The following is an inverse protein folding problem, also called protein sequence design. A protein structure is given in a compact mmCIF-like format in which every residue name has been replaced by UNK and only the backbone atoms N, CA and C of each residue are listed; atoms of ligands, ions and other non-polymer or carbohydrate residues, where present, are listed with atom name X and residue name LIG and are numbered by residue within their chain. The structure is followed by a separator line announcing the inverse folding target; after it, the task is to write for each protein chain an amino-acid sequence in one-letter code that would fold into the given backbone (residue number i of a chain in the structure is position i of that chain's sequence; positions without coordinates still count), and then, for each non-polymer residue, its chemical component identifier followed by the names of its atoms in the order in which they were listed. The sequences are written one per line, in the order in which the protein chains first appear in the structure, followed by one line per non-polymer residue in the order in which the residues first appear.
data_IF_168977994789
#
_entry.id   IF_168977994789
#
_cell.length_a   1.000
_cell.length_b   1.000
_cell.length_c   1.000
_cell.angle_alpha   90.00
_cell.angle_beta   90.00
_cell.angle_gamma   90.00
#
_symmetry.space_group_name_H-M   'P 1'
#
loop_
_entity.id
_entity.type
_entity.pdbx_description
1 polymer ?
#
# COMPACT_ATOMS: atom_id res chain seq x y z
N UNK A 1 -58.02 -26.66 -16.48
CA UNK A 1 -56.53 -27.72 -16.05
C UNK A 1 -55.24 -26.95 -16.61
N UNK A 2 -55.37 -25.66 -17.53
CA UNK A 2 -53.76 -25.17 -17.75
C UNK A 2 -53.21 -24.45 -16.48
N UNK A 3 -54.08 -23.60 -15.22
CA UNK A 3 -53.10 -23.59 -13.70
C UNK A 3 -52.88 -24.14 -12.92
N UNK A 4 -53.19 -25.48 -12.89
CA UNK A 4 -52.37 -26.46 -12.26
C UNK A 4 -51.12 -26.69 -12.73
N UNK A 5 -50.80 -26.85 -13.93
CA UNK A 5 -49.63 -27.06 -14.67
C UNK A 5 -48.34 -26.31 -14.26
N UNK A 6 -48.53 -24.80 -14.39
CA UNK A 6 -47.78 -23.56 -13.85
C UNK A 6 -47.26 -23.29 -12.07
N UNK A 7 -48.29 -24.74 -11.15
CA UNK A 7 -47.54 -24.30 -10.26
C UNK A 7 -46.84 -25.67 -10.01
N UNK A 8 -46.97 -26.59 -10.68
CA UNK A 8 -46.20 -27.94 -10.30
C UNK A 8 -43.69 -27.06 -10.97
N UNK A 9 -44.48 -26.42 -11.73
CA UNK A 9 -43.16 -25.78 -12.07
C UNK A 9 -42.57 -24.69 -11.14
N UNK A 10 -43.07 -24.54 -9.92
CA UNK A 10 -42.44 -23.41 -9.03
C UNK A 10 -42.29 -24.33 -7.60
N UNK A 11 -42.63 -25.24 -7.62
CA UNK A 11 -42.13 -26.34 -6.40
C UNK A 11 -40.92 -26.69 -6.62
N UNK A 12 -40.37 -27.06 -7.80
CA UNK A 12 -38.48 -27.36 -8.65
C UNK A 12 -37.42 -26.26 -8.49
N UNK A 13 -38.00 -25.19 -8.40
CA UNK A 13 -37.32 -24.23 -8.51
C UNK A 13 -37.58 -23.39 -6.88
N UNK A 14 -38.11 -23.84 -6.10
CA UNK A 14 -38.41 -23.48 -4.36
C UNK A 14 -37.19 -24.11 -4.20
N UNK A 15 -37.06 -25.50 -3.76
CA UNK A 15 -35.56 -26.07 -3.49
C UNK A 15 -34.02 -25.59 -4.26
N UNK A 16 -33.95 -25.02 -5.14
CA UNK A 16 -32.41 -25.14 -5.33
C UNK A 16 -32.69 -23.28 -4.91
N UNK A 17 -33.91 -22.54 -4.88
CA UNK A 17 -33.92 -20.98 -4.97
C UNK A 17 -33.56 -20.97 -3.27
N UNK A 18 -34.38 -21.82 -2.83
CA UNK A 18 -34.16 -22.07 -0.84
C UNK A 18 -32.58 -22.54 -0.53
N UNK A 19 -32.33 -23.68 -1.20
CA UNK A 19 -30.46 -24.04 -0.96
C UNK A 19 -29.51 -23.27 -1.26
N UNK A 20 -29.82 -21.94 -2.73
CA UNK A 20 -29.08 -20.56 -2.62
C UNK A 20 -29.35 -19.65 -1.26
N UNK A 21 -30.08 -19.40 -0.73
CA UNK A 21 -30.77 -18.36 0.06
C UNK A 21 -30.25 -18.99 1.24
N UNK A 22 -30.17 -20.35 2.06
CA UNK A 22 -29.11 -20.90 2.59
C UNK A 22 -28.08 -20.92 2.48
N UNK A 23 -27.67 -21.17 1.55
CA UNK A 23 -25.54 -21.39 1.18
C UNK A 23 -25.64 -19.18 1.83
N UNK A 24 -26.35 -18.53 0.81
CA UNK A 24 -26.11 -17.06 1.16
C UNK A 24 -26.06 -16.51 2.80
N UNK A 25 -27.20 -17.55 3.32
CA UNK A 25 -27.60 -17.10 4.73
C UNK A 25 -26.32 -17.14 5.55
N UNK A 26 -25.47 -18.70 5.94
CA UNK A 26 -24.69 -19.46 6.02
C UNK A 26 -23.48 -18.59 5.52
N UNK A 27 -23.05 -18.14 4.09
CA UNK A 27 -21.42 -16.94 4.32
C UNK A 27 -21.69 -15.89 4.82
N UNK A 28 -23.20 -15.02 4.56
CA UNK A 28 -23.34 -14.35 5.18
C UNK A 28 -23.79 -13.99 6.97
N UNK A 29 -23.65 -14.93 7.72
CA UNK A 29 -23.60 -15.45 8.86
C UNK A 29 -22.00 -15.50 9.13
N UNK A 30 -21.15 -16.57 8.90
CA UNK A 30 -19.98 -16.67 8.24
C UNK A 30 -19.24 -15.50 8.42
N UNK A 31 -19.39 -14.47 7.45
CA UNK A 31 -18.77 -13.21 7.61
C UNK A 31 -19.06 -12.62 8.75
N UNK A 32 -19.96 -12.56 9.12
CA UNK A 32 -20.53 -11.40 10.19
C UNK A 32 -19.57 -12.14 11.43
N UNK A 33 -19.28 -13.52 11.80
CA UNK A 33 -18.43 -13.44 12.54
C UNK A 33 -17.14 -14.02 12.16
N UNK A 34 -16.85 -13.61 11.25
CA UNK A 34 -15.36 -13.70 10.99
C UNK A 34 -14.98 -12.06 10.78
N UNK A 35 -16.17 -10.90 10.25
CA UNK A 35 -15.99 -9.55 10.50
C UNK A 35 -15.70 -9.51 12.14
N UNK A 36 -16.85 -10.01 13.31
CA UNK A 36 -16.95 -9.79 14.52
C UNK A 36 -15.07 -10.08 14.96
N UNK A 37 -14.67 -11.56 14.77
CA UNK A 37 -13.29 -11.82 14.76
C UNK A 37 -12.17 -11.11 14.25
N UNK A 38 -12.20 -10.36 12.93
CA UNK A 38 -10.89 -9.36 12.62
C UNK A 38 -11.46 -8.44 13.30
N UNK A 39 -12.46 -7.65 13.84
CA UNK A 39 -12.21 -6.84 14.49
C UNK A 39 -12.31 -7.65 16.14
N UNK A 40 -12.23 -8.23 16.73
CA UNK A 40 -12.10 -8.96 18.13
C UNK A 40 -10.59 -8.92 17.85
N UNK A 41 -9.78 -9.21 16.76
CA UNK A 41 -8.54 -9.12 16.75
C UNK A 41 -8.12 -7.62 16.77
N UNK A 42 -8.54 -6.84 15.95
CA UNK A 42 -8.33 -5.42 16.39
C UNK A 42 -8.69 -5.00 17.71
N UNK A 43 -9.38 -5.32 18.60
CA UNK A 43 -9.62 -5.17 19.58
C UNK A 43 -8.78 -6.10 21.18
N UNK A 44 -8.20 -7.04 20.44
CA UNK A 44 -7.05 -8.08 21.12
C UNK A 44 -5.89 -7.14 20.87
N UNK A 45 -5.88 -6.34 22.43
CA UNK A 45 -4.15 -5.81 22.24
C UNK A 45 -3.35 -6.25 21.42
N UNK A 46 -2.44 -5.71 20.70
CA UNK A 46 -1.32 -5.77 19.94
C UNK A 46 -0.33 -6.29 21.23
N UNK A 47 0.13 -7.92 21.07
CA UNK A 47 1.15 -8.83 21.38
C UNK A 47 2.12 -7.38 21.96
N UNK A 48 2.41 -7.20 23.27
CA UNK A 48 3.08 -6.41 23.42
C UNK A 48 4.51 -7.10 23.18
N UNK A 49 5.39 -6.12 22.25
CA UNK A 49 6.18 -5.81 21.99
C UNK A 49 7.23 -6.93 23.20
N UNK A 50 7.65 -8.22 22.90
CA UNK A 50 8.14 -9.06 23.77
C UNK A 50 9.65 -8.65 23.75
N UNK A 51 10.12 -7.81 24.19
CA UNK A 51 11.86 -7.95 24.04
C UNK A 51 12.35 -6.39 24.25
N UNK A 52 12.92 -6.31 25.31
CA UNK A 52 13.85 -4.89 24.73
C UNK A 52 14.91 -4.59 23.36
N UNK A 53 14.29 -3.70 22.76
CA UNK A 53 14.80 -3.13 21.31
C UNK A 53 16.11 -3.34 21.42
N UNK A 54 16.63 -4.15 20.77
CA UNK A 54 18.34 -4.64 20.22
C UNK A 54 19.07 -3.10 19.91
N UNK A 55 20.20 -2.81 19.62
CA UNK A 55 21.04 -1.78 19.24
C UNK A 55 20.77 -1.52 18.54
N UNK A 56 20.47 -2.58 17.32
CA UNK A 56 20.03 -1.48 15.96
C UNK A 56 18.70 -1.53 15.75
N UNK A 57 18.11 -1.58 16.62
CA UNK A 57 16.03 -1.09 16.73
C UNK A 57 15.92 0.54 17.35
N UNK A 58 17.27 0.61 18.30
CA UNK A 58 17.44 2.07 19.12
C UNK A 58 18.37 2.67 17.94
N UNK A 59 19.19 2.52 17.34
CA UNK A 59 19.88 3.37 16.53
C UNK A 59 20.02 3.22 15.09
N UNK A 60 18.92 2.24 14.32
CA UNK A 60 19.48 1.87 13.02
C UNK A 60 17.76 2.77 13.20
N UNK A 61 17.79 2.72 11.06
CA UNK A 61 16.74 3.29 10.76
C UNK A 61 14.89 2.98 11.01
N UNK A 62 14.46 3.69 10.97
CA UNK A 62 13.02 3.90 10.79
C UNK A 62 12.09 3.68 9.58
N UNK A 63 11.71 2.37 9.56
CA UNK A 63 10.77 1.89 7.70
C UNK A 63 9.22 1.95 8.30
N UNK A 64 8.31 3.01 7.74
CA UNK A 64 7.42 3.26 7.79
C UNK A 64 6.63 2.23 6.67
N UNK A 65 6.01 1.37 6.89
CA UNK A 65 5.38 0.69 5.55
C UNK A 65 4.08 0.48 5.58
N UNK A 66 3.49 1.46 4.68
CA UNK A 66 1.80 1.89 4.46
C UNK A 66 1.50 1.53 3.03
N UNK A 67 0.31 1.08 2.94
CA UNK A 67 -0.78 1.25 2.32
C UNK A 67 -0.81 2.82 1.50
N UNK A 68 -1.05 2.91 0.35
CA UNK A 68 -1.29 4.53 -0.30
C UNK A 68 -2.34 4.84 0.49
N UNK A 69 -3.10 6.03 1.55
CA UNK A 69 -4.23 6.51 1.56
C UNK A 69 -4.64 6.26 3.56
N UNK A 70 -3.49 5.44 3.81
CA UNK A 70 -3.16 4.85 5.07
C UNK A 70 -2.78 6.08 5.90
N UNK A 71 -2.63 6.99 5.79
CA UNK A 71 -1.94 8.26 6.95
C UNK A 71 -0.76 8.32 6.68
N UNK A 72 0.05 7.53 5.99
CA UNK A 72 1.51 7.91 5.94
C UNK A 72 2.28 8.96 5.83
N UNK A 73 1.56 10.38 5.12
CA UNK A 73 2.07 11.04 5.35
C UNK A 73 1.74 12.17 6.69
N UNK A 74 0.78 11.83 7.42
CA UNK A 74 0.76 12.54 8.89
C UNK A 74 2.03 11.62 9.68
N UNK A 75 2.35 10.15 9.59
CA UNK A 75 2.63 9.83 10.51
C UNK A 75 4.42 10.18 10.08
N UNK A 76 4.99 10.20 8.79
CA UNK A 76 6.38 10.53 8.05
C UNK A 76 6.20 12.07 8.37
N UNK A 77 5.14 12.81 8.39
CA UNK A 77 5.78 14.99 9.48
C UNK A 77 5.77 14.02 10.81
N UNK A 78 5.04 13.68 11.62
CA UNK A 78 5.35 13.58 12.86
C UNK A 78 7.20 13.75 13.33
N UNK A 79 7.63 12.37 12.30
CA UNK A 79 9.01 12.48 12.74
C UNK A 79 10.16 13.42 11.98
N UNK A 80 9.19 13.92 10.88
CA UNK A 80 9.87 15.02 9.92
C UNK A 80 9.98 16.29 11.02
N UNK A 81 9.31 16.64 11.57
CA UNK A 81 9.26 17.75 12.63
C UNK A 81 10.40 17.68 13.81
N UNK A 82 10.53 16.55 13.96
CA UNK A 82 12.03 16.41 14.83
C UNK A 82 13.35 16.61 14.57
N UNK A 83 14.07 17.59 14.88
CA UNK A 83 15.62 17.70 14.34
C UNK A 83 16.71 16.70 14.52
N UNK A 84 16.30 15.47 14.99
CA UNK A 84 17.30 14.26 14.78
C UNK A 84 16.69 13.36 14.27
N UNK A 85 15.77 13.77 13.53
CA UNK A 85 15.38 12.63 12.30
C UNK A 85 15.38 13.33 10.52
N UNK A 86 16.14 12.57 9.59
CA UNK A 86 15.89 12.76 8.53
C UNK A 86 14.96 12.24 7.98
N UNK A 87 14.05 12.55 7.64
CA UNK A 87 12.59 11.90 7.17
C UNK A 87 12.64 11.77 5.75
N UNK A 88 12.61 10.70 4.97
CA UNK A 88 12.55 10.77 3.34
C UNK A 88 10.98 10.20 3.43
N UNK A 89 10.85 11.18 2.53
CA UNK A 89 9.27 11.13 1.29
C UNK A 89 9.13 10.37 0.81
N UNK A 90 8.55 8.73 0.52
CA UNK A 90 7.94 7.97 -0.42
C UNK A 90 9.41 7.75 -1.28
N UNK A 91 10.71 6.86 -0.86
CA UNK A 91 12.04 6.83 -1.33
C UNK A 91 11.81 6.03 -2.77
N UNK A 92 10.82 5.15 -2.83
CA UNK A 92 10.32 4.45 -4.25
C UNK A 92 9.21 5.21 -4.99
N UNK A 93 9.41 6.26 -4.92
CA UNK A 93 8.32 7.40 -6.16
C UNK A 93 8.88 7.61 -7.27
N UNK A 94 8.14 7.04 -8.36
CA UNK A 94 8.68 7.03 -9.72
C UNK A 94 9.08 8.35 -10.15
N UNK A 95 8.74 9.39 -9.72
CA UNK A 95 9.16 10.69 -9.76
C UNK A 95 10.60 11.13 -9.41
N UNK A 96 11.28 10.48 -8.39
CA UNK A 96 12.53 10.47 -7.92
C UNK A 96 13.84 10.46 -8.85
N UNK A 97 13.18 9.43 -10.41
CA UNK A 97 13.96 9.55 -11.42
C UNK A 97 14.34 10.44 -12.06
N UNK A 98 13.48 11.17 -12.19
CA UNK A 98 13.52 12.63 -13.16
C UNK A 98 13.47 13.87 -12.20
N UNK A 99 13.51 13.69 -10.66
CA UNK A 99 13.06 15.14 -9.93
C UNK A 99 14.82 15.70 -9.87
N UNK A 100 14.32 17.49 -10.45
CA UNK A 100 14.55 18.64 -10.30
C UNK A 100 14.65 19.76 -9.12
N UNK A 101 15.65 20.20 -9.02
CA UNK A 101 15.31 21.01 -7.60
C UNK A 101 14.00 22.14 -7.84
N UNK A 102 13.84 22.69 -9.28
CA UNK A 102 12.09 23.26 -9.28
C UNK A 102 11.52 22.11 -8.82
N UNK A 103 11.29 20.84 -9.63
CA UNK A 103 9.82 19.76 -9.11
C UNK A 103 10.13 19.16 -7.91
N UNK A 104 11.11 19.58 -6.91
CA UNK A 104 11.14 19.91 -5.29
C UNK A 104 10.58 20.87 -4.77
N UNK A 105 11.04 21.90 -5.18
CA UNK A 105 10.36 23.20 -4.71
C UNK A 105 8.40 23.37 -5.16
N UNK A 106 8.08 22.42 -5.87
CA UNK A 106 6.97 22.92 -6.46
C UNK A 106 6.10 21.85 -5.84
N UNK A 107 6.49 20.58 -5.05
CA UNK A 107 5.86 19.26 -4.60
C UNK A 107 5.28 19.92 -3.24
N UNK A 108 4.63 20.60 -3.08
CA UNK A 108 4.03 20.94 -1.54
C UNK A 108 2.74 20.28 -1.12
N UNK A 109 1.59 20.08 -0.28
CA UNK A 109 0.81 20.13 0.19
C UNK A 109 -0.76 20.57 -0.42
N UNK A 110 0.30 22.23 -0.97
CA UNK A 110 -0.72 23.13 -2.07
C UNK A 110 -1.10 22.72 -3.45
N UNK A 111 0.05 21.93 -3.96
CA UNK A 111 0.17 22.05 -5.48
C UNK A 111 -1.17 20.75 -6.30
N UNK A 112 -1.55 19.81 -5.25
CA UNK A 112 -2.42 18.71 -5.61
C UNK A 112 -3.36 18.86 -4.15
N UNK A 113 -4.85 18.56 -4.45
CA UNK A 113 -6.13 18.51 -3.56
C UNK A 113 -5.72 17.08 -2.61
N UNK A 114 -4.48 16.92 -2.07
CA UNK A 114 -4.03 15.75 -1.41
C UNK A 114 -4.77 15.71 -0.11
N UNK A 115 -5.43 16.19 0.73
CA UNK A 115 -6.04 16.39 1.98
C UNK A 115 -4.97 16.00 2.92
N UNK A 116 -3.70 16.36 2.75
CA UNK A 116 -2.42 16.49 4.15
C UNK A 116 -2.66 17.29 4.54
N UNK A 117 -2.10 17.22 5.59
CA UNK A 117 -1.68 18.54 6.76
C UNK A 117 -1.12 19.70 5.95
N UNK A 118 -0.97 21.02 6.82
CA UNK A 118 0.30 22.00 6.43
C UNK A 118 1.50 20.83 6.38
N UNK A 119 2.19 21.28 5.64
CA UNK A 119 4.03 20.59 5.55
C UNK A 119 4.56 21.92 5.44
N UNK A 120 5.74 22.17 6.59
CA UNK A 120 7.11 23.60 6.38
C UNK A 120 7.64 23.29 5.48
N UNK A 121 7.69 22.43 4.65
CA UNK A 121 8.54 22.16 3.29
C UNK A 121 7.83 21.55 2.42
N UNK A 122 8.45 21.28 1.11
CA UNK A 122 8.23 20.50 0.34
C UNK A 122 8.30 18.68 0.31
N UNK A 123 7.57 18.02 -0.59
CA UNK A 123 7.32 16.56 0.20
C UNK A 123 8.81 15.64 -0.20
N UNK A 124 10.12 16.41 -1.26
CA UNK A 124 11.24 16.06 -1.54
C UNK A 124 12.39 16.77 -0.70
N UNK A 125 12.18 17.82 -0.21
CA UNK A 125 13.40 18.11 0.23
C UNK A 125 14.48 17.41 0.50
N UNK A 126 14.38 16.57 1.37
CA UNK A 126 14.91 15.63 2.01
C UNK A 126 16.10 15.00 0.54
N UNK A 127 15.72 14.69 -0.60
CA UNK A 127 16.60 14.30 -1.37
C UNK A 127 17.24 15.47 -2.38
N UNK A 128 17.20 16.72 -2.47
CA UNK A 128 17.63 17.37 -2.73
C UNK A 128 19.01 17.37 -2.96
N UNK A 129 20.09 17.68 -1.73
CA UNK A 129 21.30 17.12 -1.91
C UNK A 129 21.73 15.76 -2.63
N UNK A 130 21.12 15.51 -3.30
CA UNK A 130 21.11 13.54 -3.57
C UNK A 130 20.99 13.71 -4.84
N UNK A 131 20.59 14.87 -5.78
CA UNK A 131 20.01 15.23 -7.24
C UNK A 131 21.63 14.97 -7.59
N UNK A 132 21.14 14.39 -8.90
CA UNK A 132 22.23 14.76 -9.77
C UNK A 132 22.03 15.35 -10.43
N UNK A 133 23.83 15.90 -11.83
CA UNK A 133 23.64 16.44 -12.57
C UNK A 133 22.32 15.75 -14.06
N UNK A 134 21.59 16.71 -14.18
CA UNK A 134 20.54 16.67 -15.26
C UNK A 134 19.31 15.88 -14.83
N UNK A 135 18.94 15.78 -13.42
CA UNK A 135 18.15 14.93 -12.93
C UNK A 135 18.01 13.51 -11.92
N UNK A 136 16.85 13.48 -11.61
CA UNK A 136 17.45 12.24 -10.64
C UNK A 136 17.68 12.18 -9.00
N UNK A 137 17.58 11.12 -8.53
CA UNK A 137 18.07 10.98 -7.21
C UNK A 137 19.49 10.17 -7.59
N UNK A 138 20.29 10.09 -7.03
CA UNK A 138 21.65 9.17 -7.23
C UNK A 138 21.19 7.73 -6.33
N UNK A 139 21.67 6.65 -7.67
CA UNK A 139 21.31 5.81 -6.98
C UNK A 139 19.68 5.06 -7.17
N UNK A 140 18.84 5.80 -8.00
CA UNK A 140 17.48 5.62 -8.01
C UNK A 140 17.17 4.79 -9.11
N UNK A 141 17.02 3.59 -9.28
CA UNK A 141 16.53 2.51 -10.35
C UNK A 141 14.70 2.43 -10.65
N UNK A 142 14.53 2.82 -12.07
CA UNK A 142 13.23 2.85 -12.26
C UNK A 142 12.07 1.38 -11.92
N UNK A 143 12.98 0.13 -11.63
CA UNK A 143 12.25 -1.05 -11.09
C UNK A 143 12.02 -0.76 -9.64
N UNK A 144 12.34 0.34 -8.94
CA UNK A 144 11.92 0.34 -7.34
C UNK A 144 10.32 0.57 -7.17
N UNK A 145 9.68 1.07 -7.90
CA UNK A 145 8.43 1.49 -7.63
C UNK A 145 7.32 0.56 -7.65
N UNK A 146 7.79 -0.53 -9.14
CA UNK A 146 6.67 -1.65 -8.85
C UNK A 146 7.02 -2.70 -9.42
N UNK A 147 8.07 -3.15 -10.08
CA UNK A 147 8.91 -4.15 -10.66
C UNK A 147 9.03 -5.09 -9.53
N UNK A 148 9.88 -4.31 -8.40
CA UNK A 148 10.19 -5.11 -6.83
C UNK A 148 9.12 -5.11 -6.33
N UNK A 149 7.77 -4.80 -6.56
CA UNK A 149 6.77 -4.52 -5.21
C UNK A 149 6.30 -6.10 -4.56
N UNK A 150 6.85 -6.91 -5.16
CA UNK A 150 6.26 -7.97 -4.62
C UNK A 150 7.49 -9.05 -4.89
N UNK A 151 8.99 -8.91 -4.63
CA UNK A 151 10.21 -9.67 -5.18
C UNK A 151 10.70 -10.08 -3.31
N UNK A 152 10.57 -11.14 -2.82
CA UNK A 152 10.82 -11.26 -1.34
C UNK A 152 12.39 -11.77 -1.60
N UNK A 153 12.65 -12.73 -2.47
CA UNK A 153 13.38 -13.80 -2.16
C UNK A 153 14.98 -13.67 -2.71
N UNK A 154 14.77 -12.54 -3.15
CA UNK A 154 16.13 -12.13 -4.32
C UNK A 154 16.82 -10.48 -3.48
N UNK A 155 18.39 -10.86 -3.77
CA UNK A 155 18.90 -9.95 -2.90
C UNK A 155 19.07 -8.14 -2.66
N UNK A 156 18.39 -8.53 -4.43
CA UNK A 156 18.32 -6.92 -4.68
C UNK A 156 19.16 -6.00 -4.38
N UNK A 157 21.03 -6.00 -4.75
CA UNK A 157 21.98 -5.38 -4.27
C UNK A 157 21.33 -3.82 -4.70
N UNK A 158 21.25 -3.23 -5.56
CA UNK A 158 20.94 -2.09 -6.51
C UNK A 158 19.88 -1.62 -5.46
N UNK A 159 18.64 -1.81 -4.92
CA UNK A 159 17.48 -1.41 -3.87
C UNK A 159 18.69 -1.27 -2.84
N UNK A 160 19.01 -2.37 -1.87
CA UNK A 160 20.07 -2.04 -1.10
C UNK A 160 21.34 -0.93 -0.83
N UNK A 161 21.56 -0.53 -1.86
CA UNK A 161 22.98 0.10 -2.01
C UNK A 161 22.16 1.53 -1.52
N UNK A 162 21.34 1.88 -2.84
CA UNK A 162 20.53 2.62 -2.86
C UNK A 162 19.60 3.56 -1.16
N UNK A 163 19.04 2.30 -0.73
CA UNK A 163 18.58 2.65 0.56
C UNK A 163 19.85 2.62 1.46
N UNK A 164 20.56 1.99 1.34
CA UNK A 164 21.79 2.58 2.44
C UNK A 164 23.00 3.76 2.42
N UNK A 165 23.01 4.28 1.04
CA UNK A 165 23.44 5.47 0.83
C UNK A 165 22.29 6.95 1.33
N UNK A 166 21.02 6.54 1.20
CA UNK A 166 20.07 7.32 2.10
C UNK A 166 20.43 7.52 3.45
N UNK A 167 20.37 6.44 3.96
CA UNK A 167 20.57 6.01 5.48
C UNK A 167 22.17 6.84 6.11
N UNK A 168 23.50 6.60 5.04
CA UNK A 168 24.66 7.15 5.42
C UNK A 168 24.43 8.78 5.36
N UNK A 169 23.70 9.26 4.56
CA UNK A 169 23.29 10.55 4.00
C UNK A 169 22.97 11.08 5.69
N UNK A 170 21.55 10.47 6.23
CA UNK A 170 21.28 10.84 7.12
C UNK A 170 22.38 11.06 8.01
N UNK A 171 23.32 9.75 8.57
CA UNK A 171 24.14 9.48 9.38
C UNK A 171 25.32 10.76 9.49
N UNK A 172 26.06 11.22 7.98
CA UNK A 172 26.70 12.61 8.08
C UNK A 172 25.97 14.04 8.63
N UNK A 173 24.92 13.76 8.75
CA UNK A 173 24.27 15.29 9.19
C UNK A 173 24.03 14.95 10.97
N UNK A 174 24.58 13.62 11.33
CA UNK A 174 24.22 13.24 12.64
C UNK A 174 22.84 13.26 12.84
N UNK A 175 21.95 12.56 12.18
CA UNK A 175 20.03 12.16 12.73
C UNK A 175 20.35 11.01 12.24
N UNK A 176 18.99 10.50 12.24
CA UNK A 176 18.40 9.27 12.30
C UNK A 176 17.52 9.12 10.99
N UNK A 177 17.83 8.11 10.14
CA UNK A 177 17.02 7.67 9.21
C UNK A 177 15.52 7.25 9.18
N UNK A 178 14.39 8.05 8.48
CA UNK A 178 13.30 7.48 8.77
C UNK A 178 12.49 7.72 7.32
N UNK A 179 12.01 6.76 6.97
CA UNK A 179 11.38 6.44 5.48
C UNK A 179 10.09 6.14 5.35
N UNK A 180 9.38 6.90 4.76
CA UNK A 180 7.32 6.89 4.72
C UNK A 180 7.50 6.13 3.59
N UNK A 181 7.04 5.01 3.21
CA UNK A 181 6.55 3.90 1.79
C UNK A 181 5.33 3.83 2.21
N UNK A 182 4.91 4.35 1.35
CA UNK A 182 3.47 3.51 0.46
C UNK A 182 3.94 1.87 -0.61
N UNK A 183 4.88 1.75 -0.89
CA UNK A 183 5.44 1.42 -2.10
C UNK A 183 5.63 -0.10 -1.59
N UNK A 184 6.07 -0.21 -0.15
CA UNK A 184 7.11 -0.86 0.69
C UNK A 184 6.30 -2.75 1.29
N UNK A 185 5.05 -2.30 1.55
CA UNK A 185 3.92 -3.03 2.19
C UNK A 185 4.07 -4.89 1.33
N UNK A 186 3.97 -4.88 -0.13
CA UNK A 186 4.32 -6.00 -0.69
C UNK A 186 5.38 -6.65 -0.69
N UNK A 187 6.57 -6.01 -0.32
CA UNK A 187 7.99 -6.70 -0.09
C UNK A 187 8.66 -6.32 1.42
N UNK A 188 7.59 -6.17 2.67
CA UNK A 188 8.48 -5.94 3.89
C UNK A 188 9.29 -6.99 4.43
N UNK A 189 9.07 -8.91 3.99
CA UNK A 189 9.53 -9.55 4.20
C UNK A 189 11.15 -9.32 3.82
N UNK A 190 11.48 -8.67 2.32
CA UNK A 190 12.78 -8.53 1.93
C UNK A 190 13.23 -7.36 3.06
N UNK A 191 12.17 -6.28 3.06
CA UNK A 191 13.47 -4.97 4.39
C UNK A 191 14.01 -5.41 5.39
N UNK A 192 13.10 -6.36 6.25
CA UNK A 192 13.39 -7.34 7.16
C UNK A 192 14.50 -7.59 7.46
N UNK A 193 14.74 -8.14 6.05
CA UNK A 193 15.41 -9.28 6.16
C UNK A 193 17.33 -8.72 5.92
N UNK A 194 16.93 -7.38 4.90
CA UNK A 194 18.17 -7.21 4.22
C UNK A 194 18.54 -5.55 4.78
N UNK A 195 17.48 -4.75 5.28
CA UNK A 195 17.42 -3.29 6.27
C UNK A 195 17.65 -3.73 7.55
N UNK A 196 18.48 -3.21 8.60
CA UNK A 196 18.21 -3.53 9.77
C UNK A 196 17.63 -2.33 10.27
N UNK A 197 16.96 -1.98 11.38
CA UNK A 197 16.49 -0.99 12.07
C UNK A 197 15.47 -1.33 13.03
N UNK A 198 14.16 -0.42 12.68
CA UNK A 198 12.71 -0.65 13.32
C UNK A 198 11.65 -0.68 12.25
N UNK A 199 11.26 -1.55 11.59
CA UNK A 199 9.78 -1.43 11.11
C UNK A 199 8.21 -1.52 11.53
N UNK A 200 8.09 -0.49 11.10
CA UNK A 200 6.55 -0.43 11.47
C UNK A 200 5.61 -0.40 10.13
N UNK A 201 4.42 -1.47 10.42
CA UNK A 201 3.24 -1.41 9.93
C UNK A 201 2.16 -1.08 10.40
N UNK A 202 2.29 0.56 9.79
CA UNK A 202 1.31 1.43 9.36
C UNK A 202 -0.03 0.79 8.47
N UNK A 203 -1.00 0.51 9.04
CA UNK A 203 -2.30 -0.19 8.75
C UNK A 203 -3.45 1.21 8.95
N UNK A 204 -4.90 0.34 8.19
CA UNK A 204 -5.71 1.32 7.85
C UNK A 204 -6.64 0.05 7.89
N UNK A 205 -8.29 0.00 7.99
CA UNK A 205 -9.43 -0.43 7.41
C UNK A 205 -9.12 -0.71 6.24
N UNK A 206 -9.56 -1.97 5.57
CA UNK A 206 -9.73 -1.75 4.22
C UNK A 206 -10.45 -0.89 3.28
N UNK A 207 -12.14 -0.87 3.67
CA UNK A 207 -13.09 -0.18 3.33
C UNK A 207 -12.54 1.69 3.47
N UNK A 208 -11.91 1.64 4.90
CA UNK A 208 -11.66 3.53 4.68
C UNK A 208 -10.64 3.26 3.67
N UNK A 209 -9.97 2.70 2.90
CA UNK A 209 -8.54 2.83 2.05
C UNK A 209 -9.11 2.91 1.24
N UNK A 210 -10.20 2.05 1.18
CA UNK A 210 -11.49 1.78 -0.48
C UNK A 210 -11.88 3.22 -0.56
N UNK A 211 -12.64 3.71 0.42
CA UNK A 211 -13.33 4.80 0.37
C UNK A 211 -12.50 5.81 0.07
N UNK A 212 -11.15 6.17 0.75
CA UNK A 212 -10.64 7.36 0.80
C UNK A 212 -9.83 7.47 -0.97
N UNK A 213 -9.43 6.06 -1.56
CA UNK A 213 -8.92 5.93 -3.34
C UNK A 213 -10.07 6.04 -4.13
N UNK A 214 -11.18 5.71 -3.67
CA UNK A 214 -12.65 5.95 -4.54
C UNK A 214 -13.41 7.09 -4.51
N UNK A 215 -13.01 7.54 -3.35
CA UNK A 215 -14.00 9.02 -3.01
C UNK A 215 -13.11 10.12 -3.81
N UNK A 216 -11.69 9.85 -4.31
CA UNK A 216 -10.88 11.03 -4.66
C UNK A 216 -10.82 11.22 -6.30
N UNK A 217 -11.28 9.80 -6.78
CA UNK A 217 -11.65 9.45 -8.27
C UNK A 217 -13.15 10.43 -8.65
N UNK A 218 -14.22 9.92 -7.51
CA UNK A 218 -15.58 10.86 -7.81
C UNK A 218 -15.30 11.83 -7.57
N UNK A 219 -14.75 12.41 -6.44
CA UNK A 219 -14.59 14.05 -6.10
C UNK A 219 -14.14 14.65 -6.75
N UNK A 220 -12.61 14.51 -7.41
CA UNK A 220 -11.53 15.07 -8.07
C UNK A 220 -11.47 14.69 -9.93
N UNK A 221 -11.54 13.60 -10.11
CA UNK A 221 -11.49 12.71 -11.15
C UNK A 221 -10.21 12.05 -11.10
N UNK A 222 -9.97 12.07 -9.95
CA UNK A 222 -8.12 11.51 -9.81
C UNK A 222 -8.35 9.84 -9.68
N UNK A 223 -7.98 9.15 -10.84
CA UNK A 223 -8.13 7.86 -10.56
C UNK A 223 -6.55 7.33 -10.30
N UNK A 224 -5.59 7.69 -9.61
CA UNK A 224 -4.22 7.50 -8.89
C UNK A 224 -4.31 6.58 -8.25
N UNK A 225 -5.28 6.78 -7.17
CA UNK A 225 -5.38 5.68 -5.86
C UNK A 225 -5.68 4.40 -6.54
N UNK A 226 -7.19 4.63 -7.84
CA UNK A 226 -7.91 3.06 -7.71
C UNK A 226 -6.61 2.58 -8.89
N UNK A 227 -6.27 2.99 -9.37
CA UNK A 227 -5.07 2.36 -10.68
C UNK A 227 -3.67 1.68 -10.03
N UNK A 228 -3.53 2.41 -8.61
CA UNK A 228 -1.70 1.93 -8.44
C UNK A 228 -1.73 0.09 -8.52
N UNK A 229 -3.02 -0.40 -7.54
CA UNK A 229 -2.61 -2.02 -7.49
C UNK A 229 -2.97 -2.89 -9.04
N UNK A 230 -3.74 -2.06 -10.00
CA UNK A 230 -3.63 -2.54 -11.09
C UNK A 230 -2.04 -2.59 -11.92
N UNK A 231 -1.61 -1.47 -11.37
CA UNK A 231 -0.43 -1.05 -12.18
C UNK A 231 0.95 -2.07 -11.62
N UNK A 232 0.53 -2.27 -10.26
CA UNK A 232 1.12 -3.47 -9.58
C UNK A 232 1.31 -4.72 -10.37
N UNK A 233 0.23 -5.14 -10.22
CA UNK A 233 -0.21 -6.75 -10.68
C UNK A 233 0.39 -6.46 -12.50
N UNK A 234 0.26 -5.46 -12.82
CA UNK A 234 0.94 -5.37 -14.86
C UNK A 234 2.16 -5.54 -14.84
N UNK A 235 3.04 -4.62 -13.84
CA UNK A 235 4.49 -4.71 -13.39
C UNK A 235 5.27 -5.87 -12.86
N UNK A 236 4.92 -5.42 -11.39
CA UNK A 236 5.52 -6.75 -10.53
C UNK A 236 5.92 -7.81 -11.15
N UNK A 237 7.32 -8.40 -10.87
CA UNK A 237 8.00 -9.92 -10.36
C UNK A 237 7.11 -9.82 -9.46
N UNK A 238 6.71 -10.81 -9.60
CA UNK A 238 6.51 -11.65 -7.95
C UNK A 238 6.74 -13.24 -7.94
N UNK A 239 7.14 -13.77 -6.66
CA UNK A 239 7.49 -14.98 -6.17
C UNK A 239 6.50 -15.69 -6.69
N UNK A 240 6.78 -16.95 -6.84
CA UNK A 240 5.58 -17.87 -7.30
C UNK A 240 4.43 -18.13 -6.50
N UNK A 241 4.46 -18.03 -5.22
CA UNK A 241 3.68 -18.44 -4.48
C UNK A 241 2.29 -16.92 -4.07
N UNK A 242 2.82 -15.79 -4.57
CA UNK A 242 2.23 -14.43 -4.67
C UNK A 242 1.42 -14.74 -5.85
N UNK A 243 1.68 -15.61 -7.39
CA UNK A 243 0.87 -15.83 -8.70
C UNK A 243 -0.24 -17.02 -8.16
N UNK A 244 0.56 -17.66 -7.18
CA UNK A 244 -0.92 -18.72 -6.80
C UNK A 244 -1.89 -17.73 -5.95
N UNK A 245 -1.63 -16.94 -4.90
CA UNK A 245 -2.25 -16.04 -4.18
C UNK A 245 -3.21 -15.38 -5.46
N UNK A 246 -2.69 -14.72 -6.54
CA UNK A 246 -3.67 -13.93 -7.34
C UNK A 246 -4.35 -14.80 -8.30
N UNK A 247 -3.95 -16.06 -8.45
CA UNK A 247 -4.58 -16.89 -9.35
C UNK A 247 -6.34 -17.54 -8.67
N UNK A 248 -5.69 -17.55 -7.41
CA UNK A 248 -6.74 -18.37 -6.45
C UNK A 248 -8.02 -16.83 -6.08
N UNK A 249 -7.77 -15.63 -6.55
CA UNK A 249 -8.64 -14.60 -6.46
C UNK A 249 -9.45 -14.22 -7.75
N UNK A 250 -9.20 -15.05 -8.86
CA UNK A 250 -9.43 -15.01 -10.66
C UNK A 250 -8.73 -13.13 -10.90
N UNK A 251 -7.34 -13.18 -10.29
CA UNK A 251 -6.60 -12.21 -10.51
C UNK A 251 -5.68 -12.19 -12.06
N UNK A 252 -5.38 -13.59 -12.41
CA UNK A 252 -4.89 -14.05 -13.54
C UNK A 252 -5.10 -13.13 -14.84
N UNK A 253 -5.73 -13.21 -15.42
CA UNK A 253 -6.10 -12.19 -17.05
C UNK A 253 -5.51 -11.24 -16.76
N UNK A 254 -5.04 -10.32 -15.99
CA UNK A 254 -4.12 -9.28 -15.63
C UNK A 254 -3.25 -9.41 -16.64
N UNK A 255 -2.36 -9.11 -17.59
CA UNK A 255 -1.26 -9.17 -18.87
C UNK A 255 -0.36 -8.56 -18.11
N UNK A 256 1.01 -9.00 -17.87
CA UNK A 256 2.30 -8.35 -17.10
C UNK A 256 2.86 -7.88 -18.14
N UNK A 257 3.40 -6.70 -18.33
CA UNK A 257 3.95 -5.68 -19.32
C UNK A 257 5.35 -4.90 -18.73
N UNK A 258 5.85 -4.88 -19.07
CA UNK A 258 7.23 -4.25 -19.61
C UNK A 258 7.38 -2.55 -18.93
N UNK A 259 6.87 -2.09 -19.52
CA UNK A 259 6.43 0.03 -19.63
C UNK A 259 5.53 0.10 -19.13
N UNK A 260 6.28 0.70 -17.89
CA UNK A 260 5.24 1.30 -17.03
C UNK A 260 4.55 2.67 -17.63
N UNK A 261 4.73 3.15 -19.01
CA UNK A 261 3.70 4.26 -19.60
C UNK A 261 2.32 3.31 -19.91
N UNK A 262 2.73 1.98 -20.95
CA UNK A 262 1.69 0.99 -20.85
C UNK A 262 1.00 0.83 -20.27
N UNK A 263 1.72 0.23 -18.76
CA UNK A 263 0.69 -0.62 -17.50
C UNK A 263 0.18 1.17 -16.68
N UNK A 264 0.05 1.91 -17.37
CA UNK A 264 -0.60 3.10 -16.38
C UNK A 264 -1.72 3.15 -17.20
N UNK A 265 -1.62 3.16 -18.96
CA UNK A 265 -2.78 3.20 -19.55
C UNK A 265 -3.30 1.98 -19.48
N UNK A 266 -2.75 1.09 -19.09
CA UNK A 266 -4.08 -0.22 -19.56
C UNK A 266 -5.21 -0.22 -18.09
N UNK A 267 -3.90 0.40 -17.08
CA UNK A 267 -4.78 0.81 -15.60
C UNK A 267 -5.58 1.41 -15.61
N UNK A 268 -5.23 2.63 -16.33
CA UNK A 268 -6.91 3.43 -15.98
C UNK A 268 -8.19 2.94 -17.49
N UNK A 269 -7.42 2.10 -18.62
CA UNK A 269 -8.75 1.89 -19.33
C UNK A 269 -9.29 0.31 -18.45
N UNK A 270 -8.66 -0.28 -18.06
CA UNK A 270 -9.28 -1.28 -16.90
C UNK A 270 -9.76 -0.73 -15.74
N UNK A 271 -9.87 0.22 -15.12
CA UNK A 271 -10.13 0.99 -14.06
C UNK A 271 -11.93 1.55 -14.40
N UNK A 272 -11.85 2.21 -15.94
CA UNK A 272 -13.04 2.64 -16.44
C UNK A 272 -14.10 1.08 -16.93
N UNK A 273 -12.95 -0.18 -17.88
CA UNK A 273 -14.13 -0.78 -18.20
C UNK A 273 -14.76 -1.47 -17.66
N UNK A 274 -14.03 -1.91 -16.21
CA UNK A 274 -14.33 -3.05 -15.74
C UNK A 274 -13.47 -2.37 -13.95
N UNK A 275 -14.99 -1.81 -13.30
CA UNK A 275 -14.46 -1.38 -12.01
C UNK A 275 -14.91 -2.87 -10.81
N UNK A 276 -15.08 -3.67 -11.59
CA UNK A 276 -15.54 -4.95 -10.40
C UNK A 276 -13.52 -5.51 -9.87
N UNK A 277 -12.93 -5.54 -11.39
CA UNK A 277 -11.82 -6.18 -11.58
C UNK A 277 -11.06 -5.16 -10.43
N UNK A 278 -10.91 -4.04 -10.80
CA UNK A 278 -10.71 -2.36 -10.10
C UNK A 278 -10.59 -2.78 -8.62
N UNK A 279 -11.72 -3.05 -8.18
CA UNK A 279 -11.95 -3.13 -6.84
C UNK A 279 -11.56 -4.52 -6.08
N UNK A 280 -11.62 -6.07 -7.19
CA UNK A 280 -10.66 -7.15 -6.67
C UNK A 280 -9.48 -6.81 -6.60
N UNK A 281 -8.64 -5.94 -7.52
CA UNK A 281 -7.59 -6.01 -7.71
C UNK A 281 -7.07 -5.27 -6.59
N UNK A 282 -7.29 -3.96 -6.00
CA UNK A 282 -7.55 -3.21 -4.63
C UNK A 282 -7.48 -4.07 -3.45
N UNK A 283 -8.40 -5.01 -3.83
CA UNK A 283 -8.24 -5.55 -2.17
C UNK A 283 -7.41 -6.52 -2.09
N UNK A 284 -7.19 -7.52 -3.51
CA UNK A 284 -5.86 -8.50 -2.86
C UNK A 284 -4.57 -7.82 -2.94
N UNK A 285 -4.18 -6.48 -3.52
CA UNK A 285 -3.20 -6.02 -3.35
C UNK A 285 -2.62 -5.83 -2.30
N UNK A 286 -3.53 -5.01 -1.56
CA UNK A 286 -3.58 -3.65 0.00
C UNK A 286 -3.65 -4.93 0.71
N UNK A 287 -4.61 -6.13 0.79
CA UNK A 287 -4.75 -7.09 1.49
C UNK A 287 -3.80 -8.23 2.39
N UNK A 288 -3.11 -8.31 0.75
CA UNK A 288 -1.22 -9.38 0.94
C UNK A 288 0.03 -8.21 1.19
N UNK A 289 -0.40 -7.01 1.22
CA UNK A 289 0.63 -5.94 1.40
C UNK A 289 0.39 -5.58 2.99
N UNK A 290 -0.57 -5.93 3.70
CA UNK A 290 -1.00 -5.60 5.18
C UNK A 290 -0.65 -6.69 6.00
N UNK A 291 -0.79 -8.01 5.22
CA UNK A 291 -0.75 -9.22 6.25
C UNK A 291 0.89 -9.20 6.48
N UNK A 292 1.72 -9.25 4.82
CA UNK A 292 3.24 -9.04 4.95
C UNK A 292 3.63 -8.22 6.07
N UNK A 293 3.43 -6.74 5.84
CA UNK A 293 3.99 -5.64 6.65
C UNK A 293 3.25 -6.06 8.02
N UNK A 294 2.76 -6.74 8.29
CA UNK A 294 2.20 -6.75 10.18
C UNK A 294 2.81 -8.13 10.10
N UNK A 295 3.08 -8.93 9.50
CA UNK A 295 3.76 -10.12 9.95
C UNK A 295 5.40 -10.13 10.09
N UNK A 296 5.87 -9.14 9.28
CA UNK A 296 7.50 -8.70 9.33
C UNK A 296 7.85 -7.58 10.29
N UNK A 297 7.39 -6.90 10.53
CA UNK A 297 7.22 -5.33 11.34
C UNK A 297 6.85 -5.69 12.72
N UNK A 298 8.27 -4.70 13.63
CA UNK A 298 8.25 -4.54 14.95
C UNK A 298 7.22 -4.19 15.52
N UNK A 299 6.51 -3.46 14.90
CA UNK A 299 5.14 -2.75 15.62
C UNK A 299 4.40 -2.68 14.26
N UNK A 300 3.15 -2.58 14.55
CA UNK A 300 1.83 -2.71 14.25
C UNK A 300 1.64 -1.52 14.66
N UNK A 301 1.01 -0.29 13.27
CA UNK A 301 0.39 1.26 14.13
C UNK A 301 -1.27 0.88 13.22
N UNK A 302 -2.50 0.57 13.72
CA UNK A 302 -3.65 1.06 13.20
C UNK A 302 -3.62 2.51 13.27
N UNK A 303 -3.87 2.92 11.95
CA UNK A 303 -3.67 4.57 12.34
C UNK A 303 -5.19 5.02 12.70
N UNK A 304 -6.26 4.46 13.06
CA UNK A 304 -7.42 4.49 13.36
C UNK A 304 -6.94 4.85 14.88
N UNK A 305 -6.29 3.94 15.39
CA UNK A 305 -6.18 3.85 17.43
C UNK A 305 -5.42 4.85 17.34
N UNK A 306 -4.79 6.22 17.07
CA UNK A 306 -4.14 7.28 16.90
C UNK A 306 -5.36 8.27 17.13
N UNK A 307 -6.16 8.09 16.83
CA UNK A 307 -7.22 8.99 17.10
C UNK A 307 -8.34 8.96 18.77
N UNK A 308 -8.04 8.20 19.26
CA UNK A 308 -8.58 7.51 20.80
C UNK A 308 -7.43 7.68 21.77
N UNK A 309 -7.86 8.15 23.00
CA UNK A 309 -6.85 8.17 24.09
C UNK A 309 -6.12 7.02 24.62
N UNK A 310 -6.89 5.96 24.45
CA UNK A 310 -6.86 4.51 24.53
C UNK A 310 -5.43 4.07 23.17
N UNK A 311 -5.95 4.10 22.31
CA UNK A 311 -4.94 3.13 21.11
C UNK A 311 -3.66 4.62 21.06
N UNK A 312 -3.70 5.83 21.81
CA UNK A 312 -2.48 6.07 21.66
C UNK A 312 -1.58 5.72 22.85
N UNK A 313 -2.29 5.40 24.37
CA UNK A 313 -1.54 5.14 24.97
C UNK A 313 -0.90 3.44 24.47
N UNK A 314 -1.28 2.52 24.20
CA UNK A 314 -1.27 1.37 23.67
C UNK A 314 0.19 1.40 22.77
N UNK A 315 -0.26 2.27 21.70
CA UNK A 315 0.65 2.65 20.57
C UNK A 315 2.31 3.09 21.34
N UNK A 316 1.89 4.25 22.34
CA UNK A 316 3.14 4.46 22.94
C UNK A 316 4.10 3.76 23.73
N UNK A 317 3.21 2.57 24.44
CA UNK A 317 3.77 1.33 25.24
C UNK A 317 4.17 0.69 24.10
N UNK A 318 3.80 0.42 23.02
CA UNK A 318 4.62 -0.75 21.78
C UNK A 318 6.14 0.48 21.34
N UNK A 319 5.65 1.65 21.42
CA UNK A 319 6.93 2.39 20.46
C UNK A 319 7.90 2.50 21.75
N UNK A 320 8.28 2.58 23.27
CA UNK A 320 8.81 3.15 24.37
C UNK A 320 10.22 2.24 23.80
N UNK A 321 11.52 3.01 24.02
CA UNK A 321 12.58 3.00 23.83
C UNK A 321 12.91 2.55 22.34
N UNK A 322 12.27 2.97 21.33
CA UNK A 322 12.37 2.76 19.83
C UNK A 322 12.57 3.77 19.32
N UNK A 323 12.15 4.69 19.86
CA UNK A 323 12.18 6.16 19.28
C UNK A 323 13.12 7.54 20.68
N UNK A 324 13.85 8.16 19.62
CA UNK A 324 14.47 8.91 20.08
C UNK A 324 13.86 9.94 21.24
N UNK A 325 12.53 10.52 20.93
CA UNK A 325 11.88 11.13 21.44
C UNK A 325 10.18 10.61 21.11
N UNK A 326 9.62 11.13 22.18
CA UNK A 326 8.04 11.04 22.32
C UNK A 326 7.25 11.97 21.36
N UNK A 327 6.65 11.13 20.46
CA UNK A 327 6.22 11.70 19.55
C UNK A 327 4.56 12.11 20.01
N UNK A 328 4.04 13.74 19.50
CA UNK A 328 2.72 14.02 20.03
C UNK A 328 1.70 13.50 18.58
N UNK A 329 0.66 12.64 18.95
CA UNK A 329 -0.62 12.30 18.39
C UNK A 329 -2.03 12.73 18.59
N UNK A 330 -2.00 13.41 19.15
CA UNK A 330 -3.18 13.81 20.23
C UNK A 330 -3.77 14.97 18.84
N UNK A 331 -3.19 14.99 17.89
CA UNK A 331 -3.97 15.90 16.72
C UNK A 331 -4.02 15.23 15.67
N UNK A 332 -4.56 13.13 15.86
CA UNK A 332 -4.61 12.81 14.85
C UNK A 332 -6.31 12.67 14.79
N UNK A 333 -6.74 12.51 13.65
CA UNK A 333 -8.68 12.87 13.50
C UNK A 333 -8.28 12.14 12.00
N UNK A 334 -8.21 10.36 12.26
CA UNK A 334 -8.32 9.81 11.04
C UNK A 334 -9.87 8.92 11.18
N UNK A 335 -11.05 9.61 10.14
CA UNK A 335 -12.31 8.81 10.67
C UNK A 335 -12.46 6.95 10.83
N UNK A 336 -13.09 6.23 11.29
CA UNK A 336 -13.14 4.85 11.68
C UNK A 336 -14.03 5.29 10.65
N UNK A 337 -13.94 3.79 9.44
CA UNK A 337 -15.06 3.98 8.55
C UNK A 337 -16.05 2.70 8.94
N UNK A 338 -17.45 3.35 8.71
CA UNK A 338 -18.69 2.13 9.19
C UNK A 338 -19.32 2.03 7.58
N UNK A 339 -19.59 0.59 7.65
CA UNK A 339 -19.96 -0.04 7.03
C UNK A 339 -21.52 0.40 6.83
N UNK A 340 -21.92 0.51 5.17
CA UNK A 340 -23.05 0.83 4.62
C UNK A 340 -23.35 -0.29 3.50
N UNK A 341 -24.73 0.19 3.47
CA UNK A 341 -25.42 -0.35 2.25
C UNK A 341 -24.66 -0.24 1.20
N UNK A 342 -23.94 -1.38 -0.09
CA UNK A 342 -23.31 -0.59 -1.21
C UNK A 342 -21.45 -1.08 -0.90
N UNK A 343 -21.35 -1.53 0.20
CA UNK A 343 -19.92 -1.82 0.69
C UNK A 343 -19.74 -3.10 0.68
N UNK A 344 -20.88 -3.80 0.67
CA UNK A 344 -20.81 -5.40 0.87
C UNK A 344 -19.82 -6.55 -0.24
N UNK A 345 -19.81 -5.59 -1.61
CA UNK A 345 -19.24 -5.89 -2.89
C UNK A 345 -17.69 -6.12 -2.73
N UNK A 346 -17.67 -5.09 -1.87
CA UNK A 346 -16.04 -4.67 -1.51
C UNK A 346 -15.44 -5.54 -0.52
N UNK A 347 -16.28 -5.43 0.58
CA UNK A 347 -16.26 -6.06 2.06
C UNK A 347 -16.00 -7.77 1.94
N UNK A 348 -16.49 -8.47 1.07
CA UNK A 348 -16.46 -9.97 0.50
C UNK A 348 -15.02 -9.89 -0.78
N UNK A 349 -14.19 -9.17 -1.07
CA UNK A 349 -13.32 -9.47 -1.41
C UNK A 349 -12.43 -8.83 -1.00
N UNK A 350 -12.53 -7.94 0.12
CA UNK A 350 -11.32 -7.47 0.95
C UNK A 350 -10.88 -8.64 2.15
N UNK A 351 -12.33 -9.10 2.29
CA UNK A 351 -12.26 -10.32 3.57
C UNK A 351 -11.47 -11.92 2.82
N UNK A 352 -12.30 -11.85 1.82
CA UNK A 352 -11.56 -13.30 1.08
C UNK A 352 -9.89 -12.85 0.80
N UNK A 353 -9.48 -12.24 0.43
CA UNK A 353 -8.26 -11.59 0.16
C UNK A 353 -7.12 -11.57 1.32
N UNK A 354 -7.53 -11.26 2.36
CA UNK A 354 -7.00 -10.85 3.49
C UNK A 354 -6.60 -12.31 4.45
N UNK A 355 -7.89 -13.34 4.22
CA UNK A 355 -7.90 -14.48 4.28
C UNK A 355 -7.12 -15.43 3.94
N UNK A 356 -6.67 -15.05 2.44
CA UNK A 356 -6.11 -16.33 2.02
C UNK A 356 -4.48 -15.67 2.33
N UNK A 357 -4.20 -14.32 2.05
CA UNK A 357 -3.21 -13.77 2.26
C UNK A 357 -2.36 -14.02 3.16
N UNK A 358 -3.37 -14.18 4.79
CA UNK A 358 -2.79 -14.30 6.14
C UNK A 358 -2.58 -16.20 6.30
N UNK A 359 -3.17 -16.98 5.12
CA UNK A 359 -2.76 -18.51 5.13
C UNK A 359 -1.34 -18.72 4.22
N UNK A 360 -0.89 -17.26 3.25
CA UNK A 360 -0.07 -17.88 2.08
C UNK A 360 1.06 -16.92 2.47
N UNK A 361 1.55 -16.32 3.63
CA UNK A 361 2.48 -15.24 3.72
C UNK A 361 3.05 -16.26 4.67
N UNK A 362 4.69 -16.18 3.85
CA UNK A 362 5.43 -16.77 4.62
C UNK A 362 5.71 -16.45 6.41
N UNK A 363 6.42 -17.47 7.12
CA UNK A 363 6.58 -17.48 8.66
C UNK A 363 7.67 -16.39 8.90
N UNK A 364 8.23 -15.61 9.28
CA UNK A 364 9.03 -14.80 9.37
C UNK A 364 10.52 -16.05 10.04
N UNK A 365 9.77 -17.04 10.80
CA UNK A 365 10.77 -17.76 11.87
C UNK A 365 10.91 -19.44 11.19
N UNK A 366 10.49 -19.71 9.94
CA UNK A 366 10.43 -20.45 8.90
C UNK A 366 11.72 -20.30 8.82
N UNK A 367 12.48 -21.46 9.07
CA UNK A 367 14.01 -21.50 8.46
C UNK A 367 13.83 -21.52 6.63
N UNK A 368 14.19 -20.02 6.37
CA UNK A 368 14.53 -20.39 4.66
C UNK A 368 14.63 -21.86 4.29
N UNK A 369 14.00 -21.89 2.89
CA UNK A 369 14.66 -23.61 2.61
C UNK A 369 16.40 -23.21 1.97
N UNK A 370 17.12 -23.95 2.00
CA UNK A 370 18.22 -24.17 1.77
C UNK A 370 18.23 -24.14 0.18
N UNK A 371 18.13 -23.29 -0.54
CA UNK A 371 18.08 -23.25 -1.92
C UNK A 371 19.90 -23.12 -1.94
N UNK A 372 20.10 -24.47 -2.20
CA UNK A 372 21.63 -24.52 -2.64
C UNK A 372 21.19 -24.12 -4.37
N UNK A 373 22.23 -22.96 -4.79
CA UNK A 373 22.87 -23.21 -5.87
C UNK A 373 21.92 -23.25 -7.05
N UNK A 374 21.35 -22.04 -7.89
CA UNK A 374 21.44 -21.92 -9.38
C UNK A 374 21.03 -20.48 -9.18
N UNK A 375 21.81 -19.05 -9.63
CA UNK A 375 21.91 -17.98 -10.25
C UNK A 375 22.02 -18.37 -11.52
N UNK A 376 20.63 -18.06 -12.58
CA UNK A 376 20.37 -17.65 -13.39
C UNK A 376 21.21 -16.60 -14.30
N UNK A 377 22.03 -16.61 -15.32
CA UNK A 377 22.41 -15.61 -15.56
C UNK A 377 21.39 -14.57 -16.05
N UNK A 378 21.40 -13.33 -15.06
CA UNK A 378 20.62 -12.36 -15.57
C UNK A 378 20.87 -11.66 -16.95
N UNK A 379 20.19 -11.22 -18.36
CA UNK A 379 20.43 -10.23 -19.17
C UNK A 379 21.02 -8.54 -18.51
N UNK A 380 21.95 -8.83 -19.28
CA UNK A 380 22.32 -7.13 -18.19
C UNK A 380 21.65 -6.40 -19.16
N UNK A 381 21.08 -5.34 -17.94
CA UNK A 381 20.53 -3.98 -18.03
C UNK A 381 20.69 -3.04 -19.69
N UNK A 382 22.05 -3.32 -20.17
CA UNK A 382 21.92 -2.73 -21.43
C UNK A 382 21.25 -2.78 -22.41
N UNK A 383 20.87 -4.00 -22.75
CA UNK A 383 20.14 -3.90 -24.00
C UNK A 383 18.09 -4.14 -24.04
N UNK A 384 17.54 -3.04 -22.73
CA UNK A 384 16.38 -2.77 -22.47
C UNK A 384 16.36 -1.19 -22.78
N UNK A 385 17.03 -0.79 -22.73
CA UNK A 385 16.51 1.09 -22.90
C UNK A 385 17.38 1.61 -24.18
N UNK A 386 16.55 2.18 -24.84
CA UNK A 386 16.85 3.05 -26.13
C UNK A 386 17.01 4.38 -25.47
N UNK A 387 17.41 5.62 -26.11
CA UNK A 387 18.51 6.63 -25.56
C UNK A 387 16.48 7.75 -25.13
N UNK A 388 16.58 8.31 -23.87
CA UNK A 388 16.30 8.99 -23.45
C UNK A 388 15.84 10.64 -24.01
N UNK A 389 14.97 10.03 -25.01
CA UNK A 389 14.29 11.69 -25.14
C UNK A 389 13.82 12.14 -24.72
N UNK A 390 14.36 13.37 -24.43
CA UNK A 390 13.48 14.74 -23.58
C UNK A 390 11.96 14.25 -23.38
N UNK A 391 10.96 13.70 -22.65
CA UNK A 391 9.69 14.19 -22.76
C UNK A 391 9.46 15.28 -21.94
N UNK A 392 8.24 16.01 -22.84
CA UNK A 392 7.76 17.50 -22.55
C UNK A 392 6.59 16.70 -20.79
N UNK A 393 6.36 17.41 -19.67
CA UNK A 393 5.48 17.22 -19.17
C UNK A 393 4.52 17.89 -19.92
N UNK A 394 3.14 17.05 -20.12
CA UNK A 394 1.88 17.44 -20.68
C UNK A 394 1.45 17.77 -19.35
N UNK A 395 1.21 18.87 -19.20
CA UNK A 395 -0.14 19.74 -18.21
C UNK A 395 -1.15 19.02 -19.07
N UNK A 396 -2.15 18.61 -18.15
CA UNK A 396 -3.46 18.44 -18.46
C UNK A 396 -4.11 19.69 -18.10
N UNK A 397 -4.02 20.33 -18.95
CA UNK A 397 -4.77 21.76 -19.48
C UNK A 397 -6.72 21.19 -19.26
N UNK A 398 -7.19 21.54 -18.56
CA UNK A 398 -8.90 21.02 -18.31
C UNK A 398 -9.21 21.94 -19.68
N UNK A 399 -10.18 21.20 -20.28
CA UNK A 399 -10.67 21.48 -21.02
C UNK A 399 -12.36 21.82 -20.31
N UNK A 400 -12.39 23.14 -20.31
CA UNK A 400 -13.95 23.51 -20.17
C UNK A 400 -14.72 23.59 -21.22
N UNK A 401 -15.81 22.30 -21.08
CA UNK A 401 -16.89 21.95 -21.25
C UNK A 401 -17.58 20.54 -21.34
N UNK A 402 -18.94 20.85 -20.32
CA UNK A 402 -19.22 18.91 -20.13
C UNK A 402 -19.99 19.40 -18.82
N UNK A 403 -21.04 20.33 -18.58
CA UNK A 403 -22.13 20.67 -17.93
C UNK A 403 -22.97 19.24 -17.71
N UNK A 404 -22.87 18.49 -16.99
CA UNK A 404 -23.79 17.06 -16.00
C UNK A 404 -24.92 18.28 -15.70
N UNK A 405 -26.27 17.64 -15.79
CA UNK A 405 -27.13 18.08 -15.19
C UNK A 405 -27.34 17.67 -13.80
N UNK A 406 -27.03 18.21 -12.22
CA UNK A 406 -27.91 17.73 -11.74
C UNK A 406 -28.71 17.93 -11.51
N UNK A 407 -30.22 16.60 -11.11
CA UNK A 407 -31.35 17.08 -10.65
C UNK A 407 -31.60 16.78 -9.02
N UNK A 408 -31.62 18.55 -8.38
CA UNK A 408 -32.50 18.26 -7.42
C UNK A 408 -33.34 17.30 -7.54
N UNK A 409 -33.91 17.05 -6.64
CA UNK A 409 -35.57 16.48 -5.84
C UNK A 409 -35.00 15.58 -4.49
N UNK A 410 -35.91 16.05 -3.30
CA UNK A 410 -36.23 16.32 -2.14
C UNK A 410 -35.99 14.98 -1.40
#
# INVERSE_FOLDING_TARGET
MAVALRLAGLHGRSRHMKHKLRLLGRRQLALTQEIAWLEARRRHSMPPATGHPTPDERTGPIWIHAPWRAGSTYVWNKFRSCPQYLAFYEPFHESLETLTPTAVAGATARSWPSGHPPLDAPYYREFEPLLIPGGGVRGFEHALPYTYYFVNDEPLACQRAYLNDLVAHAQSLGRRAVFGFCRSTGRAAWFKRHMPGVHIALTRDGLGLWRSAFGRSQTHGDLYFVTRPLIILLLSRRDPWIADYLAALDLDPVPRLSDAGRAQREAERLAIRDPDLTMRAFAAVFALGTALSQRHADVVMPIEALSTEAGRRSLDASLAGRFDVALDWSDCAIPVCTARAGDEPFLEYWHEALRRAEACVPDPHASAPEHAGRVPAHPSADRIYGPAGARRLVSLKRTSEGSWPLSEEV
#
